data_IF_243049308350
#
_entry.id   IF_243049308350
#
_cell.length_a   1.000
_cell.length_b   1.000
_cell.length_c   1.000
_cell.angle_alpha   90.00
_cell.angle_beta   90.00
_cell.angle_gamma   90.00
#
_symmetry.space_group_name_H-M   'P 1'
#
loop_
_entity.id
_entity.type
_entity.pdbx_description
1 polymer ?
#
# COMPACT_ATOMS: atom_id res chain seq x y z
N UNK A 1 -28.02 0.39 20.91
CA UNK A 1 -28.31 1.37 19.57
C UNK A 1 -27.66 2.90 19.39
N UNK A 2 -27.58 3.15 20.42
CA UNK A 2 -26.98 4.80 20.03
C UNK A 2 -25.31 4.60 19.18
N UNK A 3 -24.61 3.63 20.12
CA UNK A 3 -23.04 3.68 19.64
C UNK A 3 -23.29 2.68 18.09
N UNK A 4 -24.08 2.06 18.14
CA UNK A 4 -23.77 0.96 16.33
C UNK A 4 -24.26 2.28 15.58
N UNK A 5 -25.23 3.58 15.79
CA UNK A 5 -25.47 4.41 14.51
C UNK A 5 -24.73 5.50 14.45
N UNK A 6 -23.73 5.90 15.29
CA UNK A 6 -22.54 6.75 15.47
C UNK A 6 -21.52 6.06 14.52
N UNK A 7 -21.22 4.78 14.45
CA UNK A 7 -20.31 4.27 13.68
C UNK A 7 -20.73 4.07 12.22
N UNK A 8 -21.77 4.19 11.67
CA UNK A 8 -22.49 4.13 10.09
C UNK A 8 -22.63 5.73 9.57
N UNK A 9 -22.32 6.67 10.64
CA UNK A 9 -22.61 7.88 9.92
C UNK A 9 -21.02 8.02 9.47
N UNK A 10 -20.10 7.64 10.10
CA UNK A 10 -18.79 8.00 10.23
C UNK A 10 -17.72 7.32 9.04
N UNK A 11 -18.75 6.20 8.86
CA UNK A 11 -17.91 4.93 7.66
C UNK A 11 -18.67 5.96 6.31
N UNK A 12 -19.81 6.28 6.56
CA UNK A 12 -20.55 6.99 5.19
C UNK A 12 -19.71 8.51 4.85
N UNK A 13 -19.64 9.39 5.85
CA UNK A 13 -18.82 10.55 5.88
C UNK A 13 -17.51 10.43 5.03
N UNK A 14 -16.79 9.14 5.51
CA UNK A 14 -15.51 9.35 5.31
C UNK A 14 -15.80 8.34 3.43
N UNK A 15 -16.46 7.70 3.20
CA UNK A 15 -16.71 7.08 1.70
C UNK A 15 -16.97 8.82 1.27
N UNK A 16 -17.86 9.40 1.66
CA UNK A 16 -18.00 10.91 0.99
C UNK A 16 -16.85 11.39 0.87
N UNK A 17 -16.18 11.68 1.94
CA UNK A 17 -14.99 12.56 1.90
C UNK A 17 -13.78 11.45 0.91
N UNK A 18 -13.71 10.34 0.78
CA UNK A 18 -13.12 9.59 -0.18
C UNK A 18 -13.57 9.63 -1.73
N UNK A 19 -14.92 9.60 -2.18
CA UNK A 19 -15.62 9.82 -3.17
C UNK A 19 -15.20 11.65 -4.06
N UNK A 20 -15.43 12.25 -2.80
CA UNK A 20 -14.65 13.91 -3.56
C UNK A 20 -13.33 14.00 -3.45
N UNK A 21 -12.15 13.34 -2.88
CA UNK A 21 -11.09 12.97 -3.19
C UNK A 21 -11.00 12.51 -4.52
N UNK A 22 -11.30 11.34 -4.72
CA UNK A 22 -10.86 10.75 -5.72
C UNK A 22 -11.46 11.06 -6.93
N UNK A 23 -12.64 11.12 -6.77
CA UNK A 23 -13.42 11.71 -8.29
C UNK A 23 -12.97 12.58 -9.07
N UNK A 24 -11.94 13.48 -8.71
CA UNK A 24 -11.07 14.15 -9.73
C UNK A 24 -10.61 13.78 -10.49
N UNK A 25 -9.24 13.14 -10.04
CA UNK A 25 -8.44 12.97 -10.25
C UNK A 25 -8.26 11.50 -11.02
N UNK A 26 -8.93 10.51 -10.73
CA UNK A 26 -9.58 9.32 -11.52
C UNK A 26 -10.40 9.40 -12.57
N UNK A 27 -11.01 10.53 -12.68
CA UNK A 27 -11.57 10.59 -13.54
C UNK A 27 -10.49 11.20 -15.02
N UNK A 28 -9.83 12.05 -14.66
CA UNK A 28 -8.65 12.51 -15.38
C UNK A 28 -7.44 11.39 -15.52
N UNK A 29 -7.59 10.84 -14.80
CA UNK A 29 -6.06 9.31 -14.71
C UNK A 29 -6.96 8.57 -16.28
N UNK A 30 -8.44 8.58 -15.72
CA UNK A 30 -9.15 7.41 -16.47
C UNK A 30 -9.34 8.24 -18.36
N UNK A 31 -9.20 9.71 -18.52
CA UNK A 31 -9.42 10.18 -20.13
C UNK A 31 -8.19 10.03 -20.73
N UNK A 32 -7.29 10.47 -19.68
CA UNK A 32 -5.89 11.46 -20.56
C UNK A 32 -4.70 10.46 -20.28
N UNK A 33 -4.73 9.11 -19.81
CA UNK A 33 -3.19 8.67 -19.15
C UNK A 33 -3.16 7.36 -19.89
N UNK A 34 -2.02 7.17 -20.81
CA UNK A 34 -2.34 6.07 -21.92
C UNK A 34 -2.49 4.77 -20.87
N UNK A 35 -1.97 4.41 -20.00
CA UNK A 35 -2.08 2.93 -19.03
C UNK A 35 -3.36 2.74 -19.32
N UNK A 36 -4.29 3.53 -17.94
CA UNK A 36 -5.47 3.46 -18.28
C UNK A 36 -5.78 2.80 -19.69
N UNK A 37 -5.91 3.63 -20.76
CA UNK A 37 -6.29 3.07 -22.33
C UNK A 37 -5.97 1.75 -22.85
N UNK A 38 -4.91 1.32 -22.39
CA UNK A 38 -3.95 0.09 -22.11
C UNK A 38 -4.45 -0.92 -21.46
N UNK A 39 -4.70 -0.74 -20.36
CA UNK A 39 -5.13 -1.62 -19.49
C UNK A 39 -6.70 -1.88 -19.89
N UNK A 40 -7.68 -0.94 -20.53
CA UNK A 40 -8.81 -0.96 -21.25
C UNK A 40 -9.13 -1.72 -22.17
N UNK A 41 -8.24 -1.46 -23.18
CA UNK A 41 -7.88 -2.39 -24.48
C UNK A 41 -7.63 -3.72 -24.54
N UNK A 42 -6.10 -3.74 -23.41
CA UNK A 42 -6.20 -4.91 -23.02
C UNK A 42 -7.54 -5.81 -22.43
N UNK A 43 -8.33 -5.45 -21.45
CA UNK A 43 -9.39 -6.69 -20.78
C UNK A 43 -10.53 -6.38 -22.03
N UNK A 44 -10.81 -5.55 -22.67
CA UNK A 44 -11.69 -6.17 -24.16
C UNK A 44 -11.14 -7.31 -25.02
N UNK A 45 -10.14 -7.35 -24.91
CA UNK A 45 -9.22 -8.43 -25.54
C UNK A 45 -9.27 -9.59 -25.30
N UNK A 46 -9.07 -9.79 -23.96
CA UNK A 46 -8.89 -10.76 -22.82
C UNK A 46 -9.82 -12.31 -22.99
N UNK A 47 -10.78 -12.49 -23.68
CA UNK A 47 -11.85 -13.48 -24.10
C UNK A 47 -11.86 -13.80 -25.36
N UNK A 48 -10.87 -13.18 -25.92
CA UNK A 48 -10.05 -14.19 -27.49
C UNK A 48 -8.88 -14.26 -27.32
N UNK A 49 -7.87 -14.04 -26.51
CA UNK A 49 -6.63 -14.07 -25.89
C UNK A 49 -6.27 -13.79 -24.72
N UNK A 50 -5.51 -14.58 -24.52
CA UNK A 50 -5.16 -14.73 -23.27
C UNK A 50 -3.74 -14.52 -22.87
N UNK A 51 -3.23 -13.59 -24.09
CA UNK A 51 -1.88 -13.17 -23.99
C UNK A 51 -1.61 -12.03 -23.19
N UNK A 52 -0.70 -11.86 -22.52
CA UNK A 52 -0.47 -10.51 -21.70
C UNK A 52 -0.94 -10.25 -20.60
N UNK A 53 -1.48 -11.31 -19.91
CA UNK A 53 -2.05 -11.15 -18.49
C UNK A 53 -1.17 -10.78 -17.45
N UNK A 54 -0.68 -9.49 -17.30
CA UNK A 54 0.00 -8.88 -16.02
C UNK A 54 -0.96 -8.43 -15.09
N UNK A 55 -1.55 -9.02 -14.29
CA UNK A 55 -2.28 -8.64 -13.35
C UNK A 55 -4.02 -8.47 -13.33
N UNK A 56 -4.58 -9.28 -13.91
CA UNK A 56 -5.87 -9.52 -14.00
C UNK A 56 -7.57 -8.92 -13.24
N UNK A 57 -6.57 -8.74 -12.29
CA UNK A 57 -7.97 -8.42 -11.09
C UNK A 57 -8.55 -7.58 -11.97
N UNK A 58 -7.65 -6.28 -11.86
CA UNK A 58 -8.58 -4.68 -12.40
C UNK A 58 -9.59 -5.45 -13.88
N UNK A 59 -8.74 -5.52 -14.36
CA UNK A 59 -9.47 -6.19 -15.94
C UNK A 59 -10.93 -7.10 -15.81
N UNK A 60 -10.70 -7.93 -15.12
CA UNK A 60 -11.61 -8.30 -14.39
C UNK A 60 -13.03 -7.83 -13.54
N UNK A 61 -12.57 -6.79 -12.87
CA UNK A 61 -13.55 -5.89 -12.40
C UNK A 61 -14.50 -5.32 -13.06
N UNK A 62 -13.52 -4.29 -14.10
CA UNK A 62 -13.65 -3.29 -15.28
C UNK A 62 -14.80 -4.37 -15.94
N UNK A 63 -14.39 -5.42 -16.68
CA UNK A 63 -15.59 -6.21 -17.41
C UNK A 63 -16.68 -6.39 -17.05
N UNK A 64 -16.70 -6.76 -15.50
CA UNK A 64 -18.06 -7.38 -14.64
C UNK A 64 -18.71 -6.02 -14.46
N UNK A 65 -18.17 -5.21 -14.09
CA UNK A 65 -19.14 -3.94 -14.09
C UNK A 65 -19.62 -3.04 -15.50
N UNK A 66 -18.45 -3.21 -16.70
CA UNK A 66 -19.12 -2.90 -17.93
C UNK A 66 -20.16 -3.83 -18.56
N UNK A 67 -20.14 -4.96 -18.21
CA UNK A 67 -21.20 -6.07 -18.80
C UNK A 67 -22.50 -6.13 -18.14
N UNK A 68 -22.55 -6.11 -16.84
CA UNK A 68 -23.34 -5.86 -15.53
C UNK A 68 -24.18 -4.78 -15.58
N UNK A 69 -23.79 -3.66 -16.16
CA UNK A 69 -23.99 -2.33 -15.79
C UNK A 69 -24.52 -1.70 -16.82
N UNK A 70 -23.98 -2.17 -18.05
CA UNK A 70 -23.64 -1.09 -19.54
C UNK A 70 -23.18 0.06 -19.45
N UNK A 71 -21.87 -0.18 -18.46
CA UNK A 71 -21.65 1.48 -18.73
C UNK A 71 -21.07 1.12 -19.66
N UNK A 72 -20.58 2.90 -20.33
CA UNK A 72 -18.89 3.28 -21.27
C UNK A 72 -18.15 2.81 -20.92
N UNK A 73 -17.02 2.53 -21.69
CA UNK A 73 -15.66 2.13 -21.16
C UNK A 73 -14.94 2.74 -19.75
N UNK A 74 -14.90 4.31 -20.33
CA UNK A 74 -14.11 5.14 -19.20
C UNK A 74 -15.10 5.12 -17.51
N UNK A 75 -16.36 4.99 -17.91
CA UNK A 75 -17.07 5.08 -16.91
C UNK A 75 -16.89 4.07 -15.73
N UNK A 76 -16.98 2.31 -16.71
CA UNK A 76 -16.64 1.56 -15.90
C UNK A 76 -15.33 1.06 -15.37
N UNK A 77 -14.52 1.87 -16.15
CA UNK A 77 -13.03 1.80 -15.48
C UNK A 77 -13.13 2.29 -14.12
N UNK A 78 -13.66 4.07 -14.48
CA UNK A 78 -13.57 5.04 -13.78
C UNK A 78 -14.31 4.53 -11.76
N UNK A 79 -15.46 3.46 -12.17
CA UNK A 79 -16.48 3.22 -11.40
C UNK A 79 -15.46 1.89 -10.58
N UNK A 80 -14.97 0.84 -11.29
CA UNK A 80 -13.79 -0.25 -10.53
C UNK A 80 -13.19 0.42 -9.68
N UNK A 81 -12.38 1.86 -10.36
CA UNK A 81 -11.29 2.13 -9.49
C UNK A 81 -11.70 3.00 -8.12
N UNK A 82 -12.42 3.16 -8.28
CA UNK A 82 -13.64 3.95 -7.03
C UNK A 82 -13.95 3.37 -5.98
N UNK A 83 -14.60 1.88 -6.23
CA UNK A 83 -14.45 0.99 -5.72
C UNK A 83 -13.57 0.14 -4.75
N UNK A 84 -12.32 0.09 -5.37
CA UNK A 84 -10.87 -0.42 -5.08
C UNK A 84 -10.09 0.74 -4.12
N UNK A 85 -10.55 1.80 -4.10
CA UNK A 85 -9.80 3.29 -3.53
C UNK A 85 -10.94 3.78 -2.19
N UNK A 86 -12.20 3.81 -2.16
CA UNK A 86 -12.64 3.91 -1.43
C UNK A 86 -12.56 3.17 -0.19
N UNK A 87 -12.71 2.07 -0.06
CA UNK A 87 -12.31 1.25 1.01
C UNK A 87 -11.13 1.69 2.25
N UNK A 88 -9.96 1.40 1.06
CA UNK A 88 -9.04 1.92 2.07
C UNK A 88 -8.74 2.55 2.90
N UNK A 89 -8.80 3.70 2.50
CA UNK A 89 -9.19 4.69 4.23
C UNK A 89 -10.31 3.78 5.20
N UNK A 90 -11.18 3.83 4.61
CA UNK A 90 -12.13 2.79 5.66
C UNK A 90 -11.46 1.95 6.85
N UNK A 91 -10.78 1.00 6.33
CA UNK A 91 -9.72 -0.06 6.73
C UNK A 91 -9.23 0.31 7.62
N UNK A 92 -8.32 1.47 6.86
CA UNK A 92 -7.22 2.25 8.02
C UNK A 92 -7.91 3.09 9.16
N UNK A 93 -9.24 3.31 9.12
CA UNK A 93 -9.83 3.88 9.77
C UNK A 93 -10.61 3.83 10.95
N UNK A 94 -10.98 1.91 10.12
CA UNK A 94 -11.57 0.58 11.20
C UNK A 94 -10.18 0.26 12.17
N UNK A 95 -8.97 0.07 11.60
CA UNK A 95 -7.91 -0.62 12.19
C UNK A 95 -7.72 0.66 12.91
N UNK A 96 -7.62 1.73 13.08
CA UNK A 96 -7.08 3.02 14.05
C UNK A 96 -7.82 3.15 15.12
N UNK A 97 -9.35 2.86 15.05
CA UNK A 97 -10.48 3.43 15.69
C UNK A 97 -10.29 1.98 16.75
N UNK A 98 -10.10 0.95 16.33
CA UNK A 98 -10.21 -0.10 16.67
C UNK A 98 -8.95 -0.40 18.00
N UNK A 99 -7.60 0.33 17.95
CA UNK A 99 -6.93 0.89 18.34
C UNK A 99 -6.43 1.72 19.60
N UNK A 100 -7.35 2.84 18.97
CA UNK A 100 -7.42 4.16 19.93
C UNK A 100 -8.38 3.89 20.73
N UNK A 101 -9.78 4.08 20.59
CA UNK A 101 -11.04 4.02 21.04
C UNK A 101 -11.62 5.13 20.86
N UNK A 102 -12.06 5.75 21.81
CA UNK A 102 -12.85 6.99 22.03
C UNK A 102 -11.53 8.48 22.75
N UNK A 103 -10.63 8.11 22.46
CA UNK A 103 -9.28 8.72 22.99
C UNK A 103 -8.89 10.07 21.60
N UNK A 104 -9.48 9.18 20.50
CA UNK A 104 -8.85 10.54 19.57
C UNK A 104 -10.22 10.61 18.89
N UNK A 105 -10.93 11.83 18.64
CA UNK A 105 -12.09 12.18 17.72
C UNK A 105 -12.12 11.37 16.33
N UNK A 106 -12.89 10.86 16.27
CA UNK A 106 -13.44 10.43 15.08
C UNK A 106 -13.00 11.25 13.75
N UNK A 107 -13.24 12.28 14.00
CA UNK A 107 -13.14 13.69 12.89
C UNK A 107 -12.05 13.29 12.63
N UNK A 108 -10.62 13.35 13.75
CA UNK A 108 -8.99 13.31 13.56
C UNK A 108 -8.56 11.84 12.82
N UNK A 109 -9.19 11.09 13.41
CA UNK A 109 -9.20 9.43 12.58
C UNK A 109 -8.96 9.43 11.27
N UNK A 110 -10.63 10.37 10.79
CA UNK A 110 -10.64 9.83 9.38
C UNK A 110 -9.90 10.75 7.97
N UNK A 111 -9.19 12.27 9.47
CA UNK A 111 -8.46 13.05 8.07
C UNK A 111 -7.04 12.41 7.99
N UNK A 112 -6.28 11.40 9.20
CA UNK A 112 -5.60 10.56 9.20
C UNK A 112 -5.41 9.83 8.29
N UNK A 113 -6.47 8.69 7.93
CA UNK A 113 -7.31 8.05 7.34
C UNK A 113 -6.88 8.34 5.93
N UNK A 114 -7.63 9.33 5.09
CA UNK A 114 -7.90 10.20 4.15
C UNK A 114 -5.93 10.71 3.94
N UNK A 115 -5.04 11.22 4.67
CA UNK A 115 -3.75 11.55 4.65
C UNK A 115 -3.05 10.64 4.28
N UNK A 116 -3.29 9.29 4.87
CA UNK A 116 -2.25 8.12 4.22
C UNK A 116 -3.19 7.58 3.04
N UNK A 117 -3.82 7.99 2.15
CA UNK A 117 -4.52 7.75 0.74
C UNK A 117 -3.77 8.91 -0.05
N UNK A 118 -3.24 10.61 0.21
CA UNK A 118 -2.68 10.96 -0.51
C UNK A 118 -1.47 11.21 -0.15
N UNK A 119 -1.04 11.18 0.90
CA UNK A 119 0.26 11.64 1.13
C UNK A 119 1.62 11.38 -0.41
N UNK A 120 2.65 11.62 -0.29
CA UNK A 120 3.80 11.75 -1.18
C UNK A 120 5.42 11.91 -0.34
N UNK A 121 6.33 11.47 -1.32
CA UNK A 121 7.42 12.07 -0.73
C UNK A 121 7.26 13.31 -0.48
N UNK A 122 8.00 14.07 0.30
CA UNK A 122 8.47 15.67 0.16
C UNK A 122 9.24 15.51 -1.20
N UNK A 123 9.06 16.64 -1.88
CA UNK A 123 9.44 16.44 -3.50
C UNK A 123 10.34 17.64 -2.93
N UNK A 124 11.34 17.90 -3.84
CA UNK A 124 12.04 18.91 -4.06
C UNK A 124 12.66 19.19 -5.47
N UNK A 125 12.75 18.11 -6.55
CA UNK A 125 12.69 17.43 -7.55
C UNK A 125 11.09 17.08 -7.76
N UNK A 126 10.11 17.98 -8.81
CA UNK A 126 8.91 17.66 -8.56
C UNK A 126 9.23 16.60 -10.22
N UNK A 127 8.52 15.83 -10.28
CA UNK A 127 8.55 15.24 -11.67
C UNK A 127 7.09 14.47 -11.76
N UNK A 128 5.85 14.13 -12.61
CA UNK A 128 4.82 13.68 -12.53
C UNK A 128 4.42 12.02 -12.49
N UNK A 129 5.85 11.36 -12.66
CA UNK A 129 6.31 9.78 -12.10
C UNK A 129 6.67 9.31 -10.66
N UNK A 130 7.30 10.55 -10.62
CA UNK A 130 8.28 10.68 -9.23
C UNK A 130 8.99 9.85 -9.34
N UNK A 131 9.88 9.41 -10.70
CA UNK A 131 10.91 8.30 -10.68
C UNK A 131 12.14 8.71 -9.91
N UNK A 132 12.62 7.90 -8.93
CA UNK A 132 13.46 8.25 -7.87
C UNK A 132 13.23 8.51 -6.77
N UNK A 133 11.84 8.87 -6.57
CA UNK A 133 11.48 8.94 -5.24
C UNK A 133 10.57 7.58 -5.12
N UNK A 134 10.03 6.87 -3.84
CA UNK A 134 9.32 5.76 -3.35
C UNK A 134 8.13 6.39 -3.23
N UNK A 135 7.18 6.33 -3.84
CA UNK A 135 5.83 7.02 -3.74
C UNK A 135 4.77 6.16 -3.92
N UNK A 136 4.20 6.09 -2.55
CA UNK A 136 3.37 5.15 -2.14
C UNK A 136 1.99 5.31 -2.64
N UNK A 137 1.35 6.34 -3.84
CA UNK A 137 0.15 7.19 -4.34
C UNK A 137 0.81 7.33 -5.27
N UNK A 138 0.38 6.20 -6.52
CA UNK A 138 0.25 6.40 -7.87
C UNK A 138 -1.02 6.50 -8.69
N UNK A 139 -1.24 7.81 -9.75
CA UNK A 139 -2.67 7.88 -9.75
C UNK A 139 -3.03 7.32 -11.29
N UNK A 140 -1.89 7.24 -12.43
CA UNK A 140 -1.90 6.66 -13.93
C UNK A 140 -1.74 4.90 -13.78
N UNK A 141 -1.50 4.36 -12.55
CA UNK A 141 -1.98 3.21 -13.07
C UNK A 141 -2.37 1.80 -12.15
N UNK A 142 -3.76 1.47 -13.17
CA UNK A 142 -4.76 1.41 -12.21
C UNK A 142 -4.77 -0.05 -12.03
N UNK A 143 -3.34 -0.89 -11.76
CA UNK A 143 -3.12 -2.28 -10.80
C UNK A 143 -2.69 -1.77 -9.75
N UNK A 144 -1.73 -0.97 -9.72
CA UNK A 144 -0.91 -0.47 -8.72
C UNK A 144 -2.17 0.24 -8.13
N UNK A 145 -3.12 0.86 -8.41
CA UNK A 145 -3.94 1.56 -7.65
C UNK A 145 -4.79 0.04 -6.85
N UNK A 146 -5.34 -0.30 -7.50
CA UNK A 146 -6.18 -1.99 -6.98
C UNK A 146 -5.27 -2.96 -6.03
N UNK A 147 -3.84 -2.78 -6.20
CA UNK A 147 -3.09 -3.53 -5.31
C UNK A 147 -3.08 -3.14 -3.43
N UNK A 148 -3.23 -1.83 -3.63
CA UNK A 148 -3.61 -0.96 -2.35
C UNK A 148 -4.54 -1.37 -1.19
N UNK A 149 -5.59 -2.07 -2.22
CA UNK A 149 -6.93 -2.40 -1.39
C UNK A 149 -6.11 -3.76 -0.04
N UNK A 150 -5.29 -4.49 -1.05
CA UNK A 150 -4.94 -6.05 -0.26
C UNK A 150 -3.86 -5.49 1.05
N UNK A 151 -2.82 -3.91 0.70
CA UNK A 151 -1.78 -4.29 1.58
C UNK A 151 -1.95 -3.86 2.63
N UNK A 152 -2.60 -3.67 3.72
CA UNK A 152 -3.20 -3.67 5.04
C UNK A 152 -3.86 -4.50 5.17
N UNK A 153 -4.84 -5.33 4.78
CA UNK A 153 -5.57 -6.47 4.85
C UNK A 153 -4.53 -7.98 5.07
N UNK A 154 -4.02 -7.51 3.75
CA UNK A 154 -3.14 -9.02 3.79
C UNK A 154 -1.95 -8.98 4.77
N UNK A 155 -1.23 -7.64 4.89
CA UNK A 155 -0.34 -7.42 6.07
C UNK A 155 -0.73 -7.47 7.79
N UNK A 156 -2.08 -7.03 8.12
CA UNK A 156 -2.25 -7.66 9.39
C UNK A 156 -2.64 -8.95 9.35
N UNK A 157 -3.71 -10.03 8.65
CA UNK A 157 -3.38 -11.27 8.41
C UNK A 157 -1.98 -12.24 8.44
N UNK A 158 -1.28 -11.69 7.51
CA UNK A 158 0.36 -12.22 8.02
C UNK A 158 1.16 -11.87 8.73
N UNK A 159 1.27 -10.48 9.59
CA UNK A 159 1.69 -10.43 10.84
C UNK A 159 0.97 -11.49 12.32
N UNK A 160 -0.45 -12.07 11.89
CA UNK A 160 -0.83 -12.66 13.14
C UNK A 160 -0.17 -14.07 12.76
N UNK A 161 0.94 -14.93 11.70
CA UNK A 161 1.37 -15.28 12.52
C UNK A 161 2.64 -15.50 12.93
N UNK A 162 2.90 -14.17 13.87
CA UNK A 162 4.24 -13.62 14.50
C UNK A 162 3.86 -13.10 15.85
N UNK A 163 2.47 -13.24 16.12
CA UNK A 163 1.97 -13.26 17.30
C UNK A 163 1.98 -14.43 18.28
N UNK A 164 1.42 -14.66 19.12
CA UNK A 164 0.49 -16.05 20.51
C UNK A 164 -0.58 -15.93 19.88
N UNK A 165 -1.29 -17.13 19.01
CA UNK A 165 -2.63 -16.89 18.49
C UNK A 165 -3.20 -17.83 19.36
N UNK A 166 -4.12 -17.12 19.87
CA UNK A 166 -5.33 -18.14 20.42
C UNK A 166 -6.69 -18.31 19.61
N UNK A 167 -6.45 -19.53 18.81
CA UNK A 167 -7.50 -19.72 17.53
C UNK A 167 -9.04 -20.20 18.44
N UNK A 168 -10.22 -19.86 18.80
CA UNK A 168 -11.29 -20.22 18.92
C UNK A 168 -11.39 -21.68 18.95
N UNK A 169 -11.37 -22.54 17.87
CA UNK A 169 -11.52 -23.76 17.60
C UNK A 169 -10.41 -24.22 15.77
N UNK A 170 -10.21 -25.59 15.77
CA UNK A 170 -9.66 -25.71 14.70
C UNK A 170 -10.60 -25.11 13.02
N UNK A 171 -11.42 -24.80 13.11
CA UNK A 171 -12.54 -24.37 11.59
C UNK A 171 -11.72 -23.07 11.82
N UNK A 172 -12.11 -21.86 13.02
CA UNK A 172 -11.33 -21.18 13.14
C UNK A 172 -10.32 -20.74 12.18
N UNK A 173 -9.44 -21.34 12.69
CA UNK A 173 -7.89 -21.67 11.79
C UNK A 173 -8.05 -21.83 10.67
N UNK A 174 -8.40 -23.12 10.36
CA UNK A 174 -8.89 -23.13 9.16
C UNK A 174 -9.38 -22.43 8.00
N UNK A 175 -10.27 -21.17 8.59
CA UNK A 175 -10.76 -20.29 7.74
C UNK A 175 -9.77 -18.94 7.50
N UNK A 176 -9.16 -18.49 8.96
CA UNK A 176 -7.94 -17.71 8.42
C UNK A 176 -6.81 -18.10 8.12
N UNK A 177 -6.74 -19.32 7.31
CA UNK A 177 -5.68 -19.84 6.87
C UNK A 177 -5.92 -19.68 5.22
N UNK A 178 -7.05 -19.95 4.68
CA UNK A 178 -8.24 -20.03 3.33
C UNK A 178 -8.12 -18.48 3.14
N UNK A 179 -8.70 -17.67 4.22
CA UNK A 179 -8.93 -16.41 3.54
C UNK A 179 -7.32 -15.20 3.69
N UNK A 180 -6.42 -15.96 4.57
CA UNK A 180 -5.32 -15.51 4.19
C UNK A 180 -4.86 -15.89 2.25
N UNK A 181 -4.52 -17.19 2.23
CA UNK A 181 -4.40 -17.54 0.70
C UNK A 181 -5.55 -16.83 -0.36
N UNK A 182 -6.47 -16.67 -0.33
CA UNK A 182 -7.47 -15.82 -1.14
C UNK A 182 -6.88 -15.10 -1.19
N UNK A 183 -7.00 -13.79 -0.22
CA UNK A 183 -6.59 -12.41 -0.33
C UNK A 183 -4.98 -12.13 -0.75
N UNK A 184 -4.54 -13.16 -0.22
CA UNK A 184 -2.78 -12.98 -1.31
C UNK A 184 -2.70 -13.51 -2.76
N UNK A 185 -3.98 -14.54 -2.87
CA UNK A 185 -3.73 -14.87 -4.26
C UNK A 185 -4.47 -13.42 -5.21
N UNK A 186 -5.77 -12.43 -4.67
CA UNK A 186 -6.35 -11.64 -5.14
C UNK A 186 -4.98 -10.49 -5.54
N UNK A 187 -4.35 -10.52 -4.25
CA UNK A 187 -3.49 -9.09 -3.82
C UNK A 187 -1.95 -9.24 -5.18
N UNK A 188 -1.65 -10.87 -5.26
CA UNK A 188 -0.88 -10.65 -6.40
C UNK A 188 -1.61 -10.66 -7.99
N UNK A 189 -2.96 -11.16 -8.45
CA UNK A 189 -3.84 -11.06 -9.47
C UNK A 189 -3.71 -9.12 -9.50
N UNK A 190 -3.75 -8.31 -8.73
CA UNK A 190 -4.09 -7.24 -8.16
C UNK A 190 -2.34 -6.64 -8.86
N UNK A 191 -1.58 -7.02 -7.95
CA UNK A 191 -0.39 -6.39 -8.83
C UNK A 191 0.70 -7.38 -8.06
N UNK A 192 1.61 -8.02 -8.88
CA UNK A 192 2.49 -9.30 -7.87
C UNK A 192 3.13 -8.47 -7.31
N UNK A 193 3.98 -7.14 -7.50
CA UNK A 193 4.58 -6.13 -6.86
C UNK A 193 5.15 -6.47 -5.29
N UNK A 194 3.21 -6.60 -4.61
CA UNK A 194 3.79 -6.41 -3.11
C UNK A 194 4.18 -7.58 -2.16
N UNK A 195 4.13 -8.86 -3.39
CA UNK A 195 4.42 -10.07 -2.76
C UNK A 195 5.58 -10.14 -2.93
N UNK A 196 6.57 -9.61 -3.94
CA UNK A 196 7.86 -9.19 -3.92
C UNK A 196 8.48 -9.32 -2.58
N UNK A 197 7.79 -8.02 -1.59
CA UNK A 197 8.54 -7.35 -0.74
C UNK A 197 7.81 -8.35 0.98
N UNK A 198 6.78 -8.23 0.51
CA UNK A 198 5.98 -9.27 1.67
C UNK A 198 6.21 -10.55 2.23
N UNK A 199 6.37 -11.78 1.06
CA UNK A 199 7.02 -13.27 1.29
C UNK A 199 8.20 -13.08 1.70
N UNK A 200 9.06 -12.39 1.28
CA UNK A 200 10.74 -12.68 1.85
C UNK A 200 10.92 -11.71 3.47
N UNK A 201 10.03 -10.97 3.40
CA UNK A 201 10.01 -10.41 4.65
C UNK A 201 8.86 -11.08 5.84
N UNK A 202 8.27 -11.95 5.08
CA UNK A 202 7.26 -12.44 6.05
C UNK A 202 8.52 -14.07 6.48
N UNK A 203 9.37 -14.18 5.72
CA UNK A 203 10.74 -15.43 5.85
C UNK A 203 11.35 -14.36 6.67
N UNK A 204 11.81 -13.52 6.32
CA UNK A 204 13.21 -13.06 7.26
C UNK A 204 12.80 -12.91 8.89
N UNK A 205 11.28 -11.99 9.04
CA UNK A 205 10.42 -12.00 10.25
C UNK A 205 10.75 -13.16 11.43
N UNK A 206 10.24 -13.99 10.28
CA UNK A 206 9.73 -15.87 10.85
C UNK A 206 11.20 -16.04 12.00
N UNK A 207 12.41 -15.95 10.84
CA UNK A 207 13.85 -16.08 11.38
C UNK A 207 14.00 -15.79 12.37
N UNK A 208 14.12 -13.87 12.24
CA UNK A 208 14.40 -13.47 13.44
C UNK A 208 13.82 -13.74 14.59
N UNK A 209 12.17 -13.82 14.97
CA UNK A 209 10.87 -14.45 15.69
C UNK A 209 11.69 -15.30 16.25
N UNK A 210 11.92 -16.74 15.40
CA UNK A 210 12.46 -17.89 15.72
C UNK A 210 13.85 -17.87 16.72
N UNK A 211 14.50 -17.08 16.41
CA UNK A 211 16.02 -16.81 16.91
C UNK A 211 15.95 -16.10 18.68
N UNK A 212 14.89 -15.31 18.34
CA UNK A 212 14.46 -14.72 19.53
C UNK A 212 13.84 -15.41 20.39
N UNK A 213 13.20 -16.58 20.19
CA UNK A 213 12.78 -17.53 21.21
C UNK A 213 11.20 -17.32 21.41
N UNK A 214 10.93 -16.76 19.71
CA UNK A 214 9.32 -16.49 19.63
C UNK A 214 8.72 -16.87 18.58
N UNK A 215 7.08 -16.54 19.14
CA UNK A 215 5.89 -17.72 18.66
C UNK A 215 5.94 -17.46 16.94
N UNK A 216 5.98 -18.63 16.22
CA UNK A 216 5.53 -18.68 14.75
C UNK A 216 4.52 -19.47 14.31
N UNK A 217 3.33 -19.20 14.00
CA UNK A 217 2.43 -19.75 13.37
C UNK A 217 3.02 -20.18 11.76
N UNK A 218 3.52 -21.86 11.86
CA UNK A 218 4.29 -21.93 10.60
C UNK A 218 2.65 -22.48 9.56
N UNK A 219 1.82 -23.19 10.21
CA UNK A 219 0.53 -23.47 9.46
C UNK A 219 0.09 -22.19 8.28
N UNK A 220 0.06 -20.87 9.14
CA UNK A 220 -0.52 -19.94 8.88
C UNK A 220 0.63 -19.33 7.89
N UNK A 221 1.44 -18.80 7.94
CA UNK A 221 2.65 -18.95 7.35
C UNK A 221 2.73 -19.89 5.94
N UNK A 222 2.64 -20.49 6.41
CA UNK A 222 3.28 -21.87 4.96
C UNK A 222 1.85 -21.82 4.08
N UNK A 223 0.59 -22.27 4.48
CA UNK A 223 -0.29 -22.84 3.75
C UNK A 223 -1.42 -21.66 3.82
N UNK A 224 -1.11 -20.70 4.14
CA UNK A 224 -2.00 -18.79 4.11
C UNK A 224 -1.43 -17.97 3.36
N UNK A 225 0.52 -17.86 3.34
CA UNK A 225 0.76 -17.23 2.46
C UNK A 225 2.10 -17.45 1.83
N UNK A 226 3.22 -18.54 2.37
CA UNK A 226 4.17 -18.96 1.14
C UNK A 226 3.69 -19.67 0.13
N UNK A 227 2.74 -20.49 0.37
CA UNK A 227 2.58 -21.34 -0.58
C UNK A 227 1.72 -20.81 -1.47
N UNK A 228 0.49 -20.60 -1.48
CA UNK A 228 -0.27 -20.03 -2.58
C UNK A 228 0.18 -18.50 -2.99
N UNK A 229 0.85 -17.49 -2.27
CA UNK A 229 1.55 -16.60 -2.90
C UNK A 229 3.00 -17.19 -3.72
N UNK A 230 3.49 -17.88 -3.65
CA UNK A 230 4.97 -18.36 -4.35
C UNK A 230 4.42 -18.95 -5.57
N UNK A 231 3.79 -20.12 -5.11
CA UNK A 231 2.51 -20.73 -6.75
C UNK A 231 1.76 -19.54 -7.68
N UNK A 232 1.47 -18.68 -6.91
CA UNK A 232 0.71 -17.29 -8.06
C UNK A 232 1.45 -16.72 -8.36
N UNK A 233 2.78 -16.40 -7.77
CA UNK A 233 3.97 -15.44 -8.40
C UNK A 233 4.33 -16.23 -9.56
N UNK A 234 4.91 -17.40 -9.41
CA UNK A 234 5.18 -18.78 -10.17
C UNK A 234 4.38 -18.57 -11.54
N UNK A 235 3.22 -18.54 -11.46
CA UNK A 235 1.98 -18.44 -12.81
C UNK A 235 2.44 -17.14 -13.24
N UNK A 236 2.13 -16.52 -12.22
CA UNK A 236 2.43 -14.68 -12.72
C UNK A 236 3.90 -14.43 -14.02
N UNK A 237 5.39 -15.18 -13.62
CA UNK A 237 6.40 -15.31 -13.77
C UNK A 237 6.15 -15.84 -15.40
N UNK A 238 5.44 -16.95 -15.23
CA UNK A 238 5.04 -17.73 -16.80
C UNK A 238 4.59 -17.18 -17.74
N UNK A 239 3.42 -16.69 -17.33
CA UNK A 239 2.85 -15.60 -18.29
C UNK A 239 3.33 -14.58 -18.79
N UNK A 240 4.61 -14.04 -17.21
CA UNK A 240 5.06 -12.55 -18.04
C UNK A 240 6.23 -12.54 -19.26
N UNK A 241 7.03 -13.55 -18.92
CA UNK A 241 8.10 -14.23 -19.39
C UNK A 241 8.59 -15.40 -20.45
N UNK A 242 7.55 -16.24 -19.81
CA UNK A 242 8.09 -17.62 -20.84
C UNK A 242 7.27 -17.49 -22.28
N UNK A 243 6.22 -17.19 -22.11
CA UNK A 243 4.85 -17.54 -23.39
C UNK A 243 5.71 -15.99 -24.24
N UNK A 244 6.46 -15.22 -24.41
CA UNK A 244 6.81 -13.66 -25.19
C UNK A 244 8.31 -13.61 -25.00
N UNK A 245 8.77 -13.63 -26.66
CA UNK A 245 9.91 -13.56 -27.33
C UNK A 245 9.99 -12.08 -27.65
N UNK A 246 9.92 -10.95 -26.74
CA UNK A 246 10.13 -9.86 -27.29
C UNK A 246 11.71 -9.55 -26.83
N UNK A 247 12.08 -10.57 -26.10
CA UNK A 247 13.67 -9.77 -25.85
C UNK A 247 13.79 -9.81 -24.12
N UNK A 248 12.17 -9.41 -23.53
CA UNK A 248 12.27 -8.84 -22.23
C UNK A 248 12.62 -10.26 -21.43
N UNK A 249 13.44 -10.02 -20.58
CA UNK A 249 14.04 -10.37 -19.34
C UNK A 249 13.78 -10.19 -18.02
N UNK A 250 14.20 -10.53 -16.89
CA UNK A 250 14.89 -10.39 -15.49
C UNK A 250 15.89 -10.29 -15.40
N UNK A 251 16.63 -9.01 -14.90
CA UNK A 251 18.28 -8.68 -15.26
C UNK A 251 18.78 -8.27 -13.83
N UNK A 252 19.47 -8.09 -13.54
CA UNK A 252 20.03 -7.66 -12.45
C UNK A 252 21.17 -6.82 -12.67
N UNK A 253 20.98 -5.43 -12.24
CA UNK A 253 21.67 -3.94 -12.33
C UNK A 253 21.51 -3.45 -10.59
N UNK A 254 22.72 -3.14 -10.55
CA UNK A 254 22.52 -1.46 -9.38
C UNK A 254 22.17 -0.26 -9.91
N UNK A 255 20.83 0.19 -9.56
CA UNK A 255 20.21 1.20 -9.78
C UNK A 255 20.10 1.77 -11.28
N UNK A 256 20.30 0.51 -11.94
CA UNK A 256 20.19 0.41 -13.91
C UNK A 256 18.67 1.06 -14.07
N UNK A 257 17.93 0.95 -13.49
CA UNK A 257 16.70 1.73 -14.43
C UNK A 257 16.18 2.66 -13.37
N UNK A 258 16.94 3.08 -12.48
CA UNK A 258 16.45 4.52 -11.78
C UNK A 258 17.31 5.47 -12.33
N UNK A 259 18.64 5.07 -12.92
CA UNK A 259 19.72 6.03 -13.59
C UNK A 259 19.30 6.37 -14.94
N UNK A 260 18.48 5.71 -15.62
CA UNK A 260 17.76 6.06 -16.73
C UNK A 260 16.98 7.23 -16.53
N UNK A 261 16.73 7.76 -15.74
CA UNK A 261 15.31 8.79 -15.26
C UNK A 261 16.16 10.27 -14.19
N UNK A 262 17.12 9.64 -13.56
CA UNK A 262 17.21 10.07 -12.49
C UNK A 262 19.17 10.22 -12.03
N UNK A 263 19.76 11.35 -11.73
CA UNK A 263 21.12 10.87 -11.57
C UNK A 263 21.42 10.29 -10.34
N UNK A 264 22.43 9.26 -10.01
CA UNK A 264 22.29 8.64 -8.98
C UNK A 264 22.61 8.94 -7.66
N UNK A 265 23.18 10.33 -7.80
CA UNK A 265 23.52 10.82 -6.38
C UNK A 265 22.38 11.56 -5.49
N UNK A 266 20.92 11.27 -6.44
CA UNK A 266 19.56 12.23 -6.00
C UNK A 266 19.34 11.09 -5.22
N UNK A 267 18.86 10.02 -5.39
CA UNK A 267 18.46 8.30 -5.33
C UNK A 267 18.36 8.29 -3.64
N UNK A 268 19.89 8.48 -3.16
CA UNK A 268 19.77 8.22 -1.55
C UNK A 268 19.25 9.63 -0.57
N UNK A 269 18.99 10.81 -1.30
CA UNK A 269 17.89 12.11 -0.74
C UNK A 269 16.83 11.60 -0.96
N UNK A 270 16.03 11.22 -2.25
CA UNK A 270 14.94 11.10 -2.51
C UNK A 270 14.57 10.05 -1.54
N UNK A 271 15.24 8.63 -1.24
CA UNK A 271 14.91 7.79 -0.47
C UNK A 271 14.04 8.00 0.52
N UNK A 272 15.24 9.07 1.46
CA UNK A 272 15.14 9.55 2.60
C UNK A 272 13.91 10.51 2.70
N UNK A 273 13.71 11.29 2.10
CA UNK A 273 12.42 12.20 1.84
C UNK A 273 10.65 11.75 1.31
N UNK A 274 10.84 10.24 1.10
CA UNK A 274 9.93 9.23 1.27
C UNK A 274 10.03 8.56 2.45
N UNK A 275 10.68 8.34 3.24
CA UNK A 275 10.36 7.93 4.13
C UNK A 275 10.68 8.71 5.82
N UNK A 276 11.13 9.49 5.69
CA UNK A 276 11.20 10.70 6.98
C UNK A 276 10.41 10.62 8.02
N UNK A 277 8.76 10.46 8.03
CA UNK A 277 8.07 10.33 8.62
C UNK A 277 8.22 8.91 9.46
N UNK A 278 8.21 7.92 8.85
CA UNK A 278 8.32 6.51 9.46
C UNK A 278 10.15 6.14 10.16
N UNK A 279 10.62 6.98 9.47
CA UNK A 279 11.83 7.38 10.15
C UNK A 279 12.12 8.01 11.47
N UNK A 280 11.64 9.05 11.58
CA UNK A 280 11.20 10.06 12.70
C UNK A 280 10.09 9.48 13.58
N UNK A 281 9.64 8.86 13.31
CA UNK A 281 8.43 8.06 14.42
C UNK A 281 9.53 7.08 14.83
N UNK A 282 10.45 6.16 14.23
CA UNK A 282 11.12 5.19 14.73
C UNK A 282 12.63 6.14 15.59
N UNK A 283 13.07 7.13 15.73
CA UNK A 283 13.92 7.57 16.42
C UNK A 283 13.48 8.24 17.63
N UNK A 284 12.31 9.15 17.69
CA UNK A 284 11.56 9.95 18.70
C UNK A 284 10.95 9.46 19.55
N UNK A 285 10.54 7.90 19.05
CA UNK A 285 9.90 6.74 19.76
C UNK A 285 11.32 5.16 20.32
N UNK A 286 12.07 5.55 20.19
CA UNK A 286 13.06 4.30 19.66
C UNK A 286 12.49 2.87 20.79
N UNK A 287 12.90 3.80 21.98
CA UNK A 287 12.36 2.66 22.73
C UNK A 287 11.36 1.48 22.80
N UNK A 288 9.96 1.91 22.57
CA UNK A 288 8.79 2.10 22.07
C UNK A 288 8.72 1.00 20.82
N UNK A 289 9.56 1.55 20.25
CA UNK A 289 9.34 1.19 18.85
C UNK A 289 9.74 -0.16 18.13
N UNK A 290 10.95 0.02 18.96
CA UNK A 290 11.89 -1.57 18.78
C UNK A 290 10.82 -2.55 19.45
N UNK A 291 10.06 -2.69 20.62
CA UNK A 291 9.37 -3.13 20.74
C UNK A 291 7.94 -3.91 20.25
N UNK A 292 7.61 -2.83 19.27
CA UNK A 292 6.50 -2.76 18.51
C UNK A 292 6.26 -4.09 17.20
N UNK A 293 6.42 -4.96 17.25
CA UNK A 293 6.23 -6.16 16.17
C UNK A 293 5.65 -5.85 15.22
N UNK A 294 4.72 -5.35 14.89
CA UNK A 294 3.74 -4.62 14.09
C UNK A 294 4.59 -3.70 13.19
N UNK A 295 5.21 -2.55 13.52
CA UNK A 295 5.83 -1.75 13.37
C UNK A 295 7.55 -2.29 12.41
N UNK A 296 7.90 -3.16 13.48
CA UNK A 296 9.20 -4.21 13.19
C UNK A 296 8.84 -4.83 12.27
N UNK A 297 7.80 -5.73 11.96
CA UNK A 297 7.71 -6.36 10.60
C UNK A 297 7.61 -5.39 9.31
N UNK A 298 6.36 -4.44 9.82
CA UNK A 298 7.05 -3.40 8.62
C UNK A 298 8.18 -2.55 7.96
N UNK A 299 9.01 -2.38 8.84
CA UNK A 299 10.38 -2.46 8.53
C UNK A 299 11.19 -3.26 7.51
N UNK A 300 11.14 -4.87 8.32
CA UNK A 300 11.46 -5.97 7.79
C UNK A 300 10.66 -6.28 6.00
N UNK A 301 9.53 -6.00 6.46
CA UNK A 301 8.79 -5.69 4.47
C UNK A 301 10.03 -4.37 3.36
N UNK A 302 9.61 -3.45 4.26
CA UNK A 302 10.30 -2.22 3.83
C UNK A 302 11.69 -2.84 3.20
N UNK A 303 12.52 -2.99 4.01
CA UNK A 303 14.35 -3.69 3.70
C UNK A 303 13.75 -4.48 2.37
N UNK A 304 13.33 -5.29 2.92
CA UNK A 304 13.09 -6.53 1.37
C UNK A 304 12.62 -5.88 0.30
N UNK A 305 12.16 -5.01 0.09
CA UNK A 305 11.64 -4.73 -0.68
C UNK A 305 12.93 -3.73 -1.66
N UNK A 306 13.89 -3.08 -0.80
CA UNK A 306 15.05 -2.50 -1.73
C UNK A 306 15.89 -3.09 -2.01
N UNK A 307 16.20 -4.33 -1.99
CA UNK A 307 17.22 -5.24 -3.07
C UNK A 307 16.05 -5.34 -4.32
N UNK A 308 15.18 -5.55 -4.34
CA UNK A 308 14.18 -5.99 -5.74
C UNK A 308 13.85 -4.76 -6.13
N UNK A 309 13.56 -3.21 -5.60
CA UNK A 309 13.63 -2.00 -6.48
C UNK A 309 14.58 -1.91 -7.16
N UNK A 310 16.01 -1.90 -6.18
CA UNK A 310 17.37 -1.20 -6.87
C UNK A 310 18.11 -2.02 -7.33
N UNK A 311 17.87 -3.50 -7.75
CA UNK A 311 18.92 -4.76 -8.10
C UNK A 311 18.41 -5.16 -8.98
N UNK A 312 16.57 -5.37 -8.95
CA UNK A 312 16.06 -5.83 -10.29
C UNK A 312 15.47 -4.61 -11.37
N UNK A 313 15.67 -5.11 -12.48
CA UNK A 313 15.10 -4.66 -13.50
C UNK A 313 14.75 -5.07 -14.80
N UNK A 314 13.59 -5.12 -15.66
CA UNK A 314 13.37 -5.45 -16.94
C UNK A 314 14.13 -5.44 -17.67
N UNK A 315 14.51 -6.05 -18.90
CA UNK A 315 15.10 -5.47 -20.35
C UNK A 315 14.20 -5.54 -21.73
N UNK A 316 14.31 -5.07 -22.33
CA UNK A 316 13.86 -5.16 -23.77
C UNK A 316 12.83 -4.12 -24.04
N UNK A 317 11.54 -4.24 -24.17
CA UNK A 317 10.65 -3.22 -24.13
C UNK A 317 9.99 -2.39 -22.82
N UNK A 318 10.21 -3.58 -22.01
CA UNK A 318 9.75 -3.87 -20.56
C UNK A 318 10.50 -2.93 -19.76
N UNK A 319 11.58 -2.26 -19.78
CA UNK A 319 12.33 -2.21 -19.30
C UNK A 319 12.27 -0.63 -18.43
N UNK A 320 10.83 0.11 -19.78
CA UNK A 320 10.42 1.09 -19.64
C UNK A 320 9.29 1.39 -18.37
N UNK A 321 8.86 0.04 -18.13
CA UNK A 321 7.78 -0.07 -16.90
C UNK A 321 8.14 -0.17 -15.83
N UNK A 322 9.06 -0.33 -15.28
CA UNK A 322 9.77 0.17 -13.85
C UNK A 322 8.92 -1.17 -13.13
N UNK A 323 8.84 -2.62 -13.53
CA UNK A 323 7.58 -3.25 -12.96
C UNK A 323 8.37 -3.50 -11.06
N UNK A 324 9.81 -3.74 -10.92
CA UNK A 324 10.11 -3.88 -9.88
C UNK A 324 10.47 -2.76 -8.87
N UNK A 325 9.95 -1.06 -9.50
CA UNK A 325 9.91 0.12 -8.26
C UNK A 325 8.38 0.17 -7.45
N UNK A 326 7.43 -0.68 -8.45
CA UNK A 326 6.51 -0.88 -7.51
C UNK A 326 6.32 -1.62 -6.38
N UNK A 327 7.47 -2.24 -6.25
CA UNK A 327 7.53 -2.97 -5.17
C UNK A 327 7.65 -2.26 -3.48
N UNK A 328 8.64 -1.34 -3.98
CA UNK A 328 9.46 -0.32 -2.44
C UNK A 328 7.97 0.36 -2.34
N UNK A 329 7.20 0.83 -3.35
CA UNK A 329 6.07 2.11 -3.49
C UNK A 329 4.78 1.10 -2.20
N UNK A 330 4.88 -0.22 -2.68
CA UNK A 330 3.77 -0.52 -1.82
C UNK A 330 4.30 -0.84 -0.40
N UNK A 331 5.66 -1.57 -0.32
CA UNK A 331 6.06 -1.43 1.03
C UNK A 331 6.15 -0.02 2.09
N UNK A 332 6.67 1.00 1.42
CA UNK A 332 6.55 2.23 2.21
C UNK A 332 5.03 2.58 2.43
N UNK A 333 3.95 2.34 1.66
CA UNK A 333 3.10 1.82 2.04
C UNK A 333 2.34 1.22 3.25
N UNK A 334 2.72 0.56 3.68
CA UNK A 334 2.69 -0.67 4.59
C UNK A 334 3.23 0.03 5.63
N UNK A 335 4.31 0.71 4.95
CA UNK A 335 5.24 1.14 6.53
C UNK A 335 4.62 2.78 6.83
N UNK A 336 4.29 3.53 6.10
CA UNK A 336 3.58 4.68 6.36
C UNK A 336 2.41 4.51 7.51
N UNK A 337 1.52 3.48 7.09
CA UNK A 337 0.83 2.91 7.77
C UNK A 337 1.01 2.75 9.53
N UNK A 338 1.66 1.44 9.14
CA UNK A 338 2.09 0.87 10.70
C UNK A 338 3.25 1.88 11.20
N UNK A 339 3.79 2.85 11.19
CA UNK A 339 4.29 4.30 11.72
C UNK A 339 2.58 5.08 12.38
N UNK A 340 2.00 5.26 11.82
CA UNK A 340 0.81 5.85 12.16
C UNK A 340 -0.01 5.30 13.26
N UNK A 341 -0.36 4.12 12.86
CA UNK A 341 -0.66 3.05 13.98
C UNK A 341 0.01 3.08 15.00
N UNK A 342 1.14 2.71 15.26
CA UNK A 342 1.73 2.99 16.04
C UNK A 342 2.06 4.52 17.04
N UNK A 343 1.90 5.66 15.97
CA UNK A 343 2.52 6.99 16.34
C UNK A 343 0.85 7.60 17.76
N UNK A 344 -0.46 6.80 16.79
CA UNK A 344 -1.70 7.23 17.32
C UNK A 344 -1.61 5.95 18.69
N UNK A 345 -1.28 4.99 19.11
CA UNK A 345 -0.84 4.14 20.20
C UNK A 345 0.04 5.04 21.19
N UNK A 346 0.61 5.75 21.16
CA UNK A 346 1.88 6.18 21.53
C UNK A 346 1.23 7.49 22.38
N UNK A 347 -0.23 7.92 21.13
CA UNK A 347 -0.77 9.14 22.10
C UNK A 347 -1.53 8.67 23.04
N UNK A 348 -2.14 7.92 22.52
CA UNK A 348 -2.64 7.18 23.92
C UNK A 348 -2.33 6.63 25.10
N UNK A 349 -1.07 6.01 24.62
CA UNK A 349 -0.03 5.89 26.35
C UNK A 349 0.17 6.82 26.57
N UNK A 350 0.45 8.42 26.09
CA UNK A 350 0.72 10.06 26.86
C UNK A 350 -0.33 10.07 27.45
N UNK A 351 -1.61 10.36 26.80
CA UNK A 351 -2.48 10.82 27.31
C UNK A 351 -3.14 10.32 28.52
N UNK A 352 -3.18 8.69 28.42
CA UNK A 352 -3.35 8.30 29.71
C UNK A 352 -2.55 8.38 30.86
N UNK A 353 -1.26 8.92 30.41
CA UNK A 353 -0.08 9.21 31.65
C UNK A 353 -0.16 10.82 32.12
N UNK A 354 -1.11 11.81 30.88
CA UNK A 354 -1.20 12.76 31.57
C UNK A 354 -0.34 13.26 31.08
N UNK A 355 0.97 13.16 30.39
CA UNK A 355 2.04 13.63 29.36
C UNK A 355 1.11 14.61 28.36
N UNK A 356 1.15 15.81 28.36
CA UNK A 356 1.31 16.56 27.16
C UNK A 356 1.64 18.15 27.83
N UNK A 357 2.67 18.54 27.00
CA UNK A 357 3.45 20.07 27.01
C UNK A 357 2.62 21.06 25.96
N UNK A 358 1.99 20.84 25.07
CA UNK A 358 1.48 21.56 23.94
C UNK A 358 -0.17 21.46 24.08
N UNK A 359 -1.35 22.35 23.78
CA UNK A 359 -2.74 22.45 23.34
C UNK A 359 -2.76 22.62 22.35
N UNK A 360 -3.24 22.23 21.04
CA UNK A 360 -3.65 22.45 20.15
C UNK A 360 -5.15 21.53 19.65
N UNK A 361 -6.20 22.43 19.23
CA UNK A 361 -7.22 22.27 19.15
C UNK A 361 -8.49 21.12 19.94
N UNK A 362 -7.70 21.91 21.59
CA UNK A 362 -8.19 21.31 22.74
C UNK A 362 -7.90 19.75 22.94
N UNK A 363 -6.97 19.08 22.07
CA UNK A 363 -5.94 17.91 22.26
C UNK A 363 -4.76 18.59 22.94
N UNK A 364 -4.19 17.84 24.04
CA UNK A 364 -2.89 17.97 24.66
C UNK A 364 -1.93 16.65 23.81
N UNK A 365 -0.71 17.35 23.42
CA UNK A 365 0.20 16.74 22.80
C UNK A 365 2.33 16.84 23.46
N UNK A 366 2.06 15.63 23.31
CA UNK A 366 3.87 15.73 23.71
C UNK A 366 4.74 16.51 22.66
N UNK A 367 5.46 17.42 22.50
CA UNK A 367 6.67 18.02 21.33
C UNK A 367 6.87 16.90 20.06
N UNK A 368 7.59 15.09 21.05
CA UNK A 368 7.51 13.80 19.82
C UNK A 368 6.32 14.05 19.15
N UNK A 369 5.04 13.92 19.48
CA UNK A 369 3.96 13.60 18.43
C UNK A 369 4.07 14.80 17.99
N UNK A 370 3.63 15.53 18.54
CA UNK A 370 3.58 16.65 17.28
C UNK A 370 5.07 17.26 16.41
N UNK A 371 6.15 16.62 16.58
CA UNK A 371 6.89 16.38 15.68
C UNK A 371 7.11 15.64 14.90
N UNK A 372 6.57 14.37 14.97
CA UNK A 372 6.11 13.05 14.17
C UNK A 372 4.69 13.38 13.15
N UNK A 373 3.87 14.09 13.82
CA UNK A 373 2.61 14.75 13.43
C UNK A 373 2.93 15.46 11.90
N UNK A 374 3.65 16.73 12.67
CA UNK A 374 4.30 17.60 11.02
C UNK A 374 5.15 16.73 10.33
N UNK A 375 5.76 15.64 10.48
CA UNK A 375 6.75 15.05 9.09
C UNK A 375 5.86 14.30 8.48
N UNK A 376 4.49 13.73 9.47
CA UNK A 376 3.57 13.09 8.06
C UNK A 376 2.68 14.30 7.26
N UNK A 377 2.74 15.53 7.85
CA UNK A 377 2.00 16.45 7.42
C UNK A 377 2.27 16.87 6.06
N UNK A 378 4.36 17.15 6.09
CA UNK A 378 4.90 17.47 5.26
C UNK A 378 4.82 16.53 3.67
N UNK A 379 4.53 15.24 4.44
CA UNK A 379 4.07 13.73 3.23
C UNK A 379 2.87 14.33 2.59
N UNK A 380 1.60 14.44 3.30
CA UNK A 380 0.58 14.86 2.94
C UNK A 380 0.26 16.31 2.08
N UNK A 381 1.03 17.40 2.71
CA UNK A 381 1.39 18.44 1.58
C UNK A 381 2.05 18.28 0.50
N UNK A 382 2.75 16.98 0.38
CA UNK A 382 3.46 16.53 -1.05
C UNK A 382 2.75 15.61 -2.18
N UNK A 383 1.52 14.98 -1.07
CA UNK A 383 0.67 14.19 -1.37
C UNK A 383 -0.47 15.46 -2.53
N UNK A 384 -0.90 16.37 -2.26
CA UNK A 384 -1.79 17.48 -2.09
C UNK A 384 -1.23 18.24 -3.30
N UNK A 385 0.59 18.72 -3.17
CA UNK A 385 0.87 19.21 -4.16
C UNK A 385 1.22 18.27 -6.12
N UNK A 386 1.26 16.95 -5.07
CA UNK A 386 1.64 15.94 -6.79
C UNK A 386 0.26 16.02 -7.17
N UNK A 387 -1.14 15.64 -6.29
CA UNK A 387 -3.14 15.76 -6.93
C UNK A 387 -2.80 17.04 -7.51
N UNK A 388 -2.54 18.05 -7.24
CA UNK A 388 -3.23 19.08 -8.23
C UNK A 388 -2.16 19.37 -9.21
N UNK A 389 -1.10 18.81 -9.14
CA UNK A 389 0.14 18.90 -10.40
C UNK A 389 -0.76 17.36 -11.67
N UNK A 390 -0.76 16.55 -10.96
CA UNK A 390 -1.56 15.68 -11.69
C UNK A 390 -2.52 15.98 -12.50
N UNK A 391 -3.54 17.23 -11.81
CA UNK A 391 -4.72 17.11 -12.30
C UNK A 391 -4.53 18.50 -13.70
N UNK A 392 -3.36 19.24 -13.54
CA UNK A 392 -2.92 20.23 -14.51
C UNK A 392 -2.12 20.07 -15.58
N UNK A 393 -1.63 18.91 -15.35
CA UNK A 393 -0.59 18.30 -17.08
C UNK A 393 -1.51 17.62 -17.56
N UNK A 394 -1.76 18.27 -18.65
CA UNK A 394 -2.18 17.21 -19.84
C UNK A 394 -1.26 16.68 -20.30
N UNK A 395 -1.63 15.06 -20.47
CA UNK A 395 -0.81 14.32 -21.54
C UNK A 395 -1.31 14.51 -22.98
N UNK A 396 -0.38 14.66 -23.90
CA UNK A 396 -0.61 14.41 -24.95
C UNK A 396 0.04 12.87 -25.20
#
# INVERSE_FOLDING_TARGET
MKTRRKSTVQYTLLALASLILYLPVMNHASRLHADFGFHIGHALRMPDKLDHITAPLFHAIFLSIHRMLGLPHQLAALTAILLVMIPVPLIAYALFKQRVGEHIPDGALMAVALGLTIMAPITIWTSIYMIGYLNPIVFHNPTSIAVRLFIIPVSVLAFRAFRNQTYRDLNHRVYIILLSAVLVILMILAKPSFALALLPGCCVFAIWRYLRGGSVDWRLLAFGLLLPGLLMLGVMALLSYVDYDDGSAIEIGFLTFMTLYVPAWRIPIQLMLSIVFPVGVRILYARQARQNLFLSFAWTVFACALPVTYLLYESGPRVWHGNFLWTSYSAVFLLMFASMLFLLEQYVREFRRGCGSLQIFGLRFTWRFAFALFLFGLHVIGGIAYYLRFLTVQHI
#
